data_IF_286359363089
#
_entry.id   IF_286359363089
#
_cell.length_a   1.000
_cell.length_b   1.000
_cell.length_c   1.000
_cell.angle_alpha   90.00
_cell.angle_beta   90.00
_cell.angle_gamma   90.00
#
_symmetry.space_group_name_H-M   'P 1'
#
loop_
_entity.id
_entity.type
_entity.pdbx_description
1 polymer ?
#
# COMPACT_ATOMS: atom_id res chain seq x y z
N UNK A 1 -8.55 -16.57 -19.43
CA UNK A 1 -7.78 -15.98 -18.22
C UNK A 1 -8.04 -14.17 -18.42
N UNK A 2 -8.91 -13.52 -17.95
CA UNK A 2 -9.16 -11.98 -18.20
C UNK A 2 -7.19 -11.35 -17.98
N UNK A 3 -7.00 -10.47 -18.51
CA UNK A 3 -5.91 -9.76 -17.68
C UNK A 3 -6.23 -8.99 -17.10
N UNK A 4 -5.90 -8.90 -15.50
CA UNK A 4 -6.17 -7.53 -14.30
C UNK A 4 -5.36 -6.84 -15.09
N UNK A 5 -5.87 -5.90 -15.48
CA UNK A 5 -5.16 -4.31 -15.72
C UNK A 5 -4.88 -3.78 -14.59
N UNK A 6 -4.23 -3.53 -13.74
CA UNK A 6 -3.78 -2.79 -12.67
C UNK A 6 -3.62 -1.41 -13.22
N UNK A 7 -4.40 -0.35 -13.15
CA UNK A 7 -4.26 0.85 -13.54
C UNK A 7 -3.83 2.18 -11.91
N UNK A 8 -2.13 1.66 -12.12
CA UNK A 8 -1.49 2.69 -11.19
C UNK A 8 -1.64 3.71 -11.36
N UNK A 9 -2.30 4.80 -10.60
CA UNK A 9 -2.56 6.06 -10.68
C UNK A 9 -1.36 6.64 -9.48
N UNK A 10 -0.76 7.53 -10.04
CA UNK A 10 0.49 7.98 -9.14
C UNK A 10 -0.95 9.27 -8.12
N UNK A 11 -0.42 9.34 -6.87
CA UNK A 11 -1.10 10.47 -5.88
C UNK A 11 -0.15 10.88 -5.08
N UNK A 12 -0.83 11.99 -4.91
CA UNK A 12 0.30 12.72 -4.28
C UNK A 12 0.43 12.60 -2.62
N UNK A 13 -0.47 12.58 -2.19
CA UNK A 13 -0.46 11.93 -0.27
C UNK A 13 -1.39 10.96 -0.22
N UNK A 14 -1.37 9.77 0.85
CA UNK A 14 -1.91 8.70 1.22
C UNK A 14 -1.99 9.02 2.84
N UNK A 15 -3.39 9.10 3.34
CA UNK A 15 -3.60 9.32 4.55
C UNK A 15 -3.90 8.38 5.29
N UNK A 16 -3.73 7.46 6.51
CA UNK A 16 -4.51 6.36 6.34
C UNK A 16 -4.96 6.62 8.64
N UNK A 17 -6.06 6.48 8.93
CA UNK A 17 -6.68 6.63 9.52
C UNK A 17 -7.68 5.67 10.28
N UNK A 18 -8.04 5.40 11.07
CA UNK A 18 -9.52 4.15 11.80
C UNK A 18 -10.35 4.95 11.19
N UNK A 19 -11.14 3.99 10.64
CA UNK A 19 -12.55 4.57 10.70
C UNK A 19 -12.95 5.28 11.70
N UNK A 20 -13.99 6.26 11.84
CA UNK A 20 -14.36 7.18 12.93
C UNK A 20 -15.98 6.33 13.31
N UNK A 21 -15.88 5.82 14.84
CA UNK A 21 -16.58 4.99 15.42
C UNK A 21 -16.22 3.29 15.19
N UNK A 22 -15.28 2.89 14.45
CA UNK A 22 -14.83 1.44 14.07
C UNK A 22 -13.73 1.79 14.14
N UNK A 23 -12.71 0.84 15.55
CA UNK A 23 -11.32 0.78 15.44
C UNK A 23 -11.12 -0.73 14.63
N UNK A 24 -12.07 -1.51 14.34
CA UNK A 24 -11.87 -2.48 13.50
C UNK A 24 -11.53 -2.24 11.40
N UNK A 25 -11.76 -0.81 11.76
CA UNK A 25 -11.97 -0.64 10.15
C UNK A 25 -11.00 0.63 9.64
N UNK A 26 -10.21 0.86 8.59
CA UNK A 26 -9.25 2.17 8.64
C UNK A 26 -9.74 2.41 7.28
N UNK A 27 -9.93 3.90 7.52
CA UNK A 27 -10.46 4.34 6.24
C UNK A 27 -8.56 5.12 5.49
N UNK A 28 -8.57 4.65 4.22
CA UNK A 28 -7.30 5.11 3.14
C UNK A 28 -7.89 6.64 2.96
N UNK A 29 -7.27 7.53 2.69
CA UNK A 29 -7.59 8.76 1.86
C UNK A 29 -6.42 8.83 0.71
N UNK A 30 -6.83 8.76 -0.48
CA UNK A 30 -5.47 9.35 -1.45
C UNK A 30 -5.71 10.33 -2.36
N UNK A 31 -4.53 11.49 -1.97
CA UNK A 31 -5.04 13.02 -2.70
C UNK A 31 -3.67 12.96 -4.16
N UNK A 32 -4.77 13.48 -5.23
CA UNK A 32 -4.34 13.73 -6.41
C UNK A 32 -4.96 14.80 -6.91
N UNK A 33 -3.95 15.69 -7.04
CA UNK A 33 -4.66 17.55 -6.71
C UNK A 33 -5.78 17.61 -5.86
N UNK A 34 -6.79 18.56 -6.44
CA UNK A 34 -8.24 18.85 -5.79
C UNK A 34 -8.89 17.55 -5.47
N UNK A 35 -8.46 16.18 -6.20
CA UNK A 35 -9.29 15.27 -5.99
C UNK A 35 -8.60 14.32 -4.84
N UNK A 36 -9.59 14.02 -3.82
CA UNK A 36 -9.58 13.09 -2.84
C UNK A 36 -10.45 11.75 -2.79
N UNK A 37 -10.11 10.40 -2.62
CA UNK A 37 -10.68 9.45 -2.72
C UNK A 37 -10.76 8.59 -1.66
N UNK A 38 -11.68 8.35 -1.12
CA UNK A 38 -11.53 7.30 0.05
C UNK A 38 -11.69 6.07 -0.32
N UNK A 39 -11.50 5.04 0.33
CA UNK A 39 -11.40 3.70 0.68
C UNK A 39 -11.44 3.13 2.10
N UNK A 40 -12.33 2.16 2.31
CA UNK A 40 -12.40 1.52 3.33
C UNK A 40 -11.95 0.22 3.46
N UNK A 41 -11.43 -0.69 4.82
CA UNK A 41 -10.77 -1.64 4.42
C UNK A 41 -10.88 -2.17 6.13
N UNK A 42 -11.08 -3.18 6.20
CA UNK A 42 -10.86 -4.10 7.91
C UNK A 42 -9.08 -3.92 8.13
N UNK A 43 -8.92 -3.63 9.55
CA UNK A 43 -7.73 -3.71 10.10
C UNK A 43 -6.56 -5.09 9.76
N UNK A 44 -7.43 -5.90 9.75
CA UNK A 44 -6.82 -7.33 10.21
C UNK A 44 -5.99 -7.48 8.57
N UNK A 45 -7.31 -6.97 7.28
CA UNK A 45 -6.59 -7.24 6.10
C UNK A 45 -5.58 -5.98 5.75
N UNK A 46 -5.52 -4.86 6.09
CA UNK A 46 -4.37 -3.47 5.78
C UNK A 46 -3.49 -3.99 6.56
N UNK A 47 -3.46 -4.74 8.00
CA UNK A 47 -2.42 -4.90 8.44
C UNK A 47 -1.41 -6.38 7.77
N UNK A 48 -2.38 -7.33 7.35
CA UNK A 48 -1.70 -8.36 6.31
C UNK A 48 -0.80 -8.00 5.02
N UNK A 49 -1.60 -7.35 4.58
CA UNK A 49 -0.97 -6.62 3.30
C UNK A 49 0.03 -5.74 3.45
N UNK A 50 0.31 -4.98 4.55
CA UNK A 50 1.10 -4.01 4.99
C UNK A 50 2.40 -5.09 5.13
N UNK A 51 1.87 -5.70 6.23
CA UNK A 51 3.22 -6.83 6.18
C UNK A 51 4.11 -7.80 4.85
N UNK A 52 3.37 -8.12 4.39
CA UNK A 52 3.38 -8.40 2.48
C UNK A 52 4.50 -8.04 2.13
N UNK A 53 4.27 -6.43 2.25
CA UNK A 53 4.83 -5.53 1.20
C UNK A 53 6.14 -5.38 1.78
N UNK A 54 5.94 -5.18 3.08
CA UNK A 54 7.11 -4.78 3.98
C UNK A 54 8.33 -5.97 3.76
N UNK A 55 7.82 -6.95 3.97
CA UNK A 55 8.36 -8.77 3.83
C UNK A 55 8.93 -8.97 2.87
N UNK A 56 7.82 -8.70 1.01
CA UNK A 56 8.40 -8.36 -0.21
C UNK A 56 9.90 -7.75 -0.45
N UNK A 57 9.61 -6.19 -0.07
CA UNK A 57 10.47 -5.34 0.00
C UNK A 57 11.83 -5.86 0.34
N UNK A 58 12.22 -6.19 2.02
CA UNK A 58 13.07 -6.65 1.73
C UNK A 58 13.93 -8.24 1.16
N UNK A 59 12.95 -8.86 1.16
CA UNK A 59 13.17 -9.80 -0.03
C UNK A 59 14.04 -9.48 -0.68
N UNK A 60 13.82 -8.33 -1.63
CA UNK A 60 14.35 -7.38 -3.41
C UNK A 60 15.46 -6.68 -2.53
N UNK A 61 16.03 -6.42 -1.18
CA UNK A 61 17.03 -5.80 -0.92
C UNK A 61 17.62 -6.74 -0.60
N UNK A 62 17.49 -7.79 0.46
CA UNK A 62 18.21 -8.68 0.38
C UNK A 62 19.03 -9.45 -0.77
N UNK A 63 18.22 -9.59 -2.08
CA UNK A 63 18.90 -9.66 -3.54
C UNK A 63 19.51 -8.37 -4.43
N UNK A 64 20.13 -7.62 -4.03
CA UNK A 64 20.75 -6.87 -4.97
C UNK A 64 22.57 -7.42 -4.41
N UNK A 65 22.70 -7.92 -5.45
CA UNK A 65 24.02 -8.74 -5.96
C UNK A 65 25.18 -7.73 -4.95
N UNK A 66 25.92 -8.08 -3.69
CA UNK A 66 27.18 -7.73 -3.48
C UNK A 66 28.01 -8.16 -4.40
N UNK A 67 28.09 -7.40 -5.63
CA UNK A 67 28.87 -6.79 -7.25
C UNK A 67 29.45 -5.90 -6.65
N UNK A 68 30.56 -7.11 -6.05
CA UNK A 68 32.16 -6.08 -6.15
C UNK A 68 32.81 -5.46 -7.13
N UNK A 69 32.51 -4.34 -7.69
CA UNK A 69 33.33 -3.38 -8.76
C UNK A 69 35.03 -4.35 -8.27
N UNK A 70 35.54 -5.24 -8.30
CA UNK A 70 36.68 -5.65 -8.31
C UNK A 70 37.35 -6.26 -9.99
#
# INVERSE_FOLDING_TARGET
MAEETVHAMPVDDVRIRHADGDPNTVLLSFYQGDEVRHFTMSLDLFTRTADQMVSGAKFLAEQEPTGGWS
#
